data_IF_797114037461
#
_entry.id   IF_797114037461
#
_cell.length_a   1.000
_cell.length_b   1.000
_cell.length_c   1.000
_cell.angle_alpha   90.00
_cell.angle_beta   90.00
_cell.angle_gamma   90.00
#
_symmetry.space_group_name_H-M   'P 1'
#
loop_
_entity.id
_entity.type
_entity.pdbx_description
1 polymer ?
#
# COMPACT_ATOMS: atom_id res chain seq x y z
N UNK A 1 11.61 -6.41 -9.70
CA UNK A 1 10.64 -5.59 -8.83
C UNK A 1 10.34 -6.38 -7.66
N UNK A 2 10.65 -6.07 -6.52
CA UNK A 2 10.35 -7.28 -5.51
C UNK A 2 9.31 -6.26 -4.68
N UNK A 3 7.82 -6.70 -4.57
CA UNK A 3 6.83 -6.28 -3.92
C UNK A 3 6.95 -6.82 -2.54
N UNK A 4 6.27 -5.65 -1.39
CA UNK A 4 5.85 -6.93 0.24
C UNK A 4 5.14 -5.99 0.35
N UNK A 5 3.80 -6.87 1.15
CA UNK A 5 3.06 -6.32 1.96
C UNK A 5 3.64 -6.04 3.68
N UNK A 6 3.27 -4.90 4.18
CA UNK A 6 3.75 -4.33 5.34
C UNK A 6 2.63 -4.04 5.97
N UNK A 7 2.33 -4.34 7.32
CA UNK A 7 1.03 -3.78 8.38
C UNK A 7 2.05 -2.93 9.25
N UNK A 8 1.33 -1.70 9.73
CA UNK A 8 1.70 -1.00 10.24
C UNK A 8 0.63 -0.76 11.39
N UNK A 9 1.73 -0.10 12.95
CA UNK A 9 0.79 0.11 14.05
C UNK A 9 -0.63 0.32 13.87
N UNK A 10 -1.38 0.89 13.30
CA UNK A 10 -2.57 1.40 13.20
C UNK A 10 -3.23 0.31 12.55
N UNK A 11 -2.65 -0.47 12.22
CA UNK A 11 -3.69 -2.00 11.58
C UNK A 11 -4.09 -1.60 10.05
N UNK A 12 -2.95 -0.72 9.01
CA UNK A 12 -3.23 -0.62 8.04
C UNK A 12 -2.32 -0.95 7.33
N UNK A 13 -2.68 -2.05 6.10
CA UNK A 13 -1.43 -2.78 5.15
C UNK A 13 -1.43 -1.82 4.05
N UNK A 14 -0.25 -1.65 3.57
CA UNK A 14 0.20 -1.50 2.32
C UNK A 14 0.99 -2.40 1.32
N UNK A 15 1.05 -2.60 -0.32
CA UNK A 15 1.76 -3.32 -0.84
C UNK A 15 2.74 -2.15 -0.96
N UNK A 16 4.31 -2.22 -0.91
CA UNK A 16 4.96 -1.47 -1.65
C UNK A 16 6.26 -1.86 -2.25
N UNK A 17 6.52 -0.81 -3.13
CA UNK A 17 7.89 -1.34 -3.92
C UNK A 17 8.71 0.24 -3.35
N UNK A 18 9.75 -0.89 -2.77
CA UNK A 18 10.90 0.00 -1.54
C UNK A 18 11.83 0.21 -3.16
N UNK A 19 12.56 1.17 -2.85
CA UNK A 19 13.38 2.16 -3.73
C UNK A 19 14.31 2.17 -2.70
N UNK A 20 15.97 1.54 -3.17
CA UNK A 20 17.01 1.46 -2.06
C UNK A 20 16.91 3.00 -2.12
N UNK A 21 17.69 4.28 -0.66
CA UNK A 21 18.11 5.02 -0.83
C UNK A 21 18.84 5.46 0.37
N UNK A 22 19.88 5.51 0.26
CA UNK A 22 21.11 5.31 1.61
C UNK A 22 20.62 6.70 2.68
N UNK A 23 20.08 7.89 2.67
CA UNK A 23 19.39 8.78 3.17
C UNK A 23 18.40 8.31 3.92
N UNK A 24 17.41 7.92 3.55
CA UNK A 24 16.40 7.56 4.29
C UNK A 24 16.79 6.44 4.94
N UNK A 25 17.27 5.21 4.49
CA UNK A 25 17.52 3.89 5.19
C UNK A 25 18.43 4.27 7.01
N UNK A 26 19.23 5.51 6.72
CA UNK A 26 19.81 5.96 7.65
C UNK A 26 19.07 6.62 8.57
N UNK A 27 17.43 6.96 8.56
CA UNK A 27 16.66 7.60 9.24
C UNK A 27 15.58 6.65 9.40
N UNK A 28 15.82 5.18 9.11
CA UNK A 28 14.81 4.50 9.90
C UNK A 28 13.68 4.77 8.80
N UNK A 29 13.59 5.85 7.31
CA UNK A 29 12.30 5.38 6.45
C UNK A 29 12.34 4.71 5.27
N UNK A 30 11.10 4.12 5.03
CA UNK A 30 10.78 3.25 4.14
C UNK A 30 10.30 4.93 2.71
N UNK A 31 11.24 4.60 1.62
CA UNK A 31 11.31 5.37 0.92
C UNK A 31 10.49 4.12 -0.63
N UNK A 32 10.01 4.73 -1.73
CA UNK A 32 9.72 4.13 -2.73
C UNK A 32 8.00 4.69 -2.67
N UNK A 33 6.93 3.31 -3.56
CA UNK A 33 5.73 3.74 -3.98
C UNK A 33 4.92 2.77 -2.81
N UNK A 34 3.85 3.34 -2.48
CA UNK A 34 2.93 1.89 -2.11
C UNK A 34 1.35 2.39 -3.14
N UNK A 35 0.78 1.20 -2.32
CA UNK A 35 -0.53 1.06 -2.48
C UNK A 35 -1.15 0.91 -1.00
N UNK A 36 -2.38 1.34 -0.64
CA UNK A 36 -3.23 0.94 1.01
C UNK A 36 -3.83 -0.27 0.33
N UNK A 37 -4.26 -1.06 1.03
CA UNK A 37 -5.49 -2.06 0.86
C UNK A 37 -6.41 -1.96 1.84
N UNK A 38 -6.74 -1.23 2.01
CA UNK A 38 -8.24 -0.06 3.04
C UNK A 38 -9.41 -0.40 1.95
N UNK A 39 -10.43 -1.26 2.64
CA UNK A 39 -11.37 -1.69 1.64
C UNK A 39 -12.51 -0.15 1.39
N UNK A 40 -12.48 1.24 2.14
CA UNK A 40 -13.70 1.86 2.64
C UNK A 40 -13.62 2.77 1.51
N UNK A 41 -12.74 2.96 0.98
CA UNK A 41 -12.85 4.28 0.31
C UNK A 41 -12.11 3.60 -1.32
N UNK A 42 -12.86 2.62 -1.55
CA UNK A 42 -11.93 2.24 -3.00
C UNK A 42 -13.36 2.59 -3.76
N UNK A 43 -13.50 4.05 -3.55
CA UNK A 43 -14.38 4.89 -5.21
C UNK A 43 -13.55 6.52 -4.85
N UNK A 44 -12.66 6.65 -5.80
CA UNK A 44 -12.94 7.51 -6.29
C UNK A 44 -11.44 8.40 -6.94
N UNK A 45 -11.89 9.48 -8.19
CA UNK A 45 -10.86 10.11 -8.73
C UNK A 45 -9.83 10.66 -8.21
N UNK A 46 -8.49 10.91 -8.66
CA UNK A 46 -7.00 11.51 -8.00
C UNK A 46 -7.76 12.59 -7.21
N UNK A 47 -7.40 12.48 -5.50
CA UNK A 47 -7.27 13.15 -4.59
C UNK A 47 -5.56 13.17 -4.72
N UNK A 48 -5.61 14.20 -3.52
CA UNK A 48 -4.23 14.84 -3.58
C UNK A 48 -3.88 14.22 -2.04
N UNK A 49 -4.81 13.56 -1.25
CA UNK A 49 -4.50 13.22 0.12
C UNK A 49 -4.24 11.88 0.03
N UNK A 50 -2.69 11.43 0.51
CA UNK A 50 -2.65 10.43 -0.12
C UNK A 50 -3.19 8.99 1.38
N UNK A 51 -3.68 9.50 2.10
CA UNK A 51 -4.09 8.34 3.17
C UNK A 51 -5.57 7.68 2.79
N UNK A 52 -5.89 8.06 1.69
CA UNK A 52 -7.29 8.09 0.83
C UNK A 52 -6.89 6.88 -0.65
N UNK A 53 -5.46 7.63 -1.01
CA UNK A 53 -5.29 7.47 -2.48
C UNK A 53 -5.06 5.98 -2.69
N UNK A 54 -6.06 5.36 -3.73
CA UNK A 54 -5.81 3.86 -4.25
C UNK A 54 -4.64 4.25 -4.87
N UNK A 55 -4.01 5.02 -5.35
CA UNK A 55 -3.35 5.48 -6.44
C UNK A 55 -1.14 5.26 -6.17
N UNK A 56 -0.88 4.43 -7.29
CA UNK A 56 0.99 4.91 -6.86
C UNK A 56 1.14 5.87 -7.91
N UNK A 57 1.74 6.88 -6.87
CA UNK A 57 2.53 8.10 -7.29
C UNK A 57 4.01 7.84 -7.37
N UNK A 58 4.77 9.34 -7.19
CA UNK A 58 6.02 8.83 -7.48
C UNK A 58 6.86 8.30 -5.87
N UNK A 59 8.48 8.05 -5.93
CA UNK A 59 8.66 7.97 -4.88
C UNK A 59 8.85 8.71 -4.17
N UNK A 60 8.28 8.05 -2.82
CA UNK A 60 8.10 8.83 -1.64
C UNK A 60 8.33 8.54 -0.45
N UNK A 61 8.47 9.44 1.04
CA UNK A 61 8.84 8.81 1.94
C UNK A 61 7.26 8.08 2.70
N UNK A 62 7.42 6.86 2.50
CA UNK A 62 6.40 6.21 3.02
C UNK A 62 5.55 6.23 4.64
N UNK A 63 6.54 5.43 5.80
CA UNK A 63 6.49 5.11 7.33
C UNK A 63 7.68 5.26 7.74
N UNK A 64 8.04 5.03 8.53
CA UNK A 64 9.21 4.44 9.66
C UNK A 64 8.95 2.99 10.13
N UNK A 65 9.93 2.37 9.31
CA UNK A 65 10.47 1.06 9.55
C UNK A 65 10.15 0.54 11.00
N UNK A 66 10.10 1.19 12.22
CA UNK A 66 9.59 1.10 13.62
C UNK A 66 8.01 1.17 13.52
N UNK A 67 7.46 1.69 12.36
CA UNK A 67 5.91 1.64 12.98
C UNK A 67 5.61 -0.07 12.37
N UNK A 68 6.51 -0.72 11.43
CA UNK A 68 5.86 -1.91 10.84
C UNK A 68 5.40 -2.62 11.96
N UNK A 69 4.47 -3.80 11.86
CA UNK A 69 4.34 -4.88 12.67
C UNK A 69 4.53 -6.18 12.52
N UNK A 70 3.53 -6.26 10.98
CA UNK A 70 3.85 -7.26 10.05
C UNK A 70 4.45 -6.84 8.62
N UNK A 71 5.64 -8.21 7.73
CA UNK A 71 6.23 -7.62 6.94
C UNK A 71 5.99 -8.99 6.24
N UNK A 72 5.65 -9.10 4.57
CA UNK A 72 5.27 -10.55 3.85
C UNK A 72 5.82 -10.22 2.68
N UNK A 73 6.25 -10.98 1.07
CA UNK A 73 6.22 -11.52 0.23
C UNK A 73 4.98 -10.61 -0.42
N UNK A 74 4.22 -10.07 -1.14
CA UNK A 74 3.17 -9.60 -1.35
C UNK A 74 2.47 -10.95 -2.27
N UNK A 75 1.64 -11.20 -2.63
CA UNK A 75 1.09 -12.01 -2.74
C UNK A 75 0.31 -11.71 -4.35
N UNK A 76 0.21 -12.94 -4.94
CA UNK A 76 -0.90 -12.69 -6.17
C UNK A 76 -2.16 -11.89 -6.32
N UNK A 77 -2.73 -11.87 -5.55
CA UNK A 77 -3.56 -10.76 -5.81
C UNK A 77 -3.62 -9.53 -5.56
N UNK A 78 -2.61 -9.08 -4.58
CA UNK A 78 -1.68 -7.91 -3.72
C UNK A 78 -0.84 -7.46 -4.74
N UNK A 79 -0.50 -8.37 -5.58
CA UNK A 79 0.36 -7.85 -6.75
C UNK A 79 -0.50 -7.56 -7.69
N UNK A 80 -1.38 -7.82 -8.55
CA UNK A 80 -1.98 -7.72 -9.70
C UNK A 80 -2.98 -6.21 -9.50
N UNK A 81 -3.04 -6.14 -7.82
CA UNK A 81 -3.84 -5.09 -7.29
C UNK A 81 -2.85 -4.10 -7.48
N UNK A 82 -1.95 -3.84 -6.99
CA UNK A 82 -1.17 -2.75 -7.18
C UNK A 82 -0.29 -2.65 -8.83
N UNK A 83 -0.44 -3.28 -9.36
CA UNK A 83 -0.38 -2.92 -10.91
C UNK A 83 -1.56 -2.69 -11.43
N UNK A 84 -2.82 -3.19 -10.95
CA UNK A 84 -3.55 -2.46 -11.47
C UNK A 84 -3.80 -0.73 -11.45
N UNK A 85 -3.89 -0.49 -10.38
CA UNK A 85 -3.55 0.81 -9.60
C UNK A 85 -2.39 1.16 -10.34
N UNK A 86 -1.27 1.11 -10.26
CA UNK A 86 0.14 1.67 -10.91
C UNK A 86 -0.21 2.21 -12.31
N UNK A 87 -1.16 1.26 -13.26
CA UNK A 87 -1.13 1.53 -14.59
C UNK A 87 -2.86 2.39 -14.68
N UNK A 88 -3.40 2.78 -13.34
CA UNK A 88 -4.41 3.53 -13.67
C UNK A 88 -5.43 2.58 -14.23
N UNK A 89 -5.35 1.04 -13.67
CA UNK A 89 -6.83 0.32 -14.10
C UNK A 89 -7.47 0.04 -13.15
N UNK A 90 -8.96 -0.02 -13.23
CA UNK A 90 -10.02 0.18 -12.05
C UNK A 90 -9.79 -0.94 -11.57
N UNK A 91 -10.36 -1.16 -10.39
CA UNK A 91 -10.28 -2.71 -9.45
C UNK A 91 -11.69 -3.17 -9.49
N UNK A 92 -11.35 -4.64 -9.86
CA UNK A 92 -12.69 -5.14 -10.50
C UNK A 92 -13.64 -5.60 -9.51
N UNK A 93 -14.80 -6.50 -9.18
CA UNK A 93 -15.61 -6.94 -8.24
C UNK A 93 -14.77 -7.74 -7.36
N UNK A 94 -13.93 -8.81 -8.01
CA UNK A 94 -13.44 -9.87 -6.84
C UNK A 94 -11.86 -8.96 -6.16
N UNK A 95 -11.35 -8.32 -6.93
CA UNK A 95 -10.39 -7.47 -6.36
C UNK A 95 -10.97 -6.60 -4.74
N UNK A 96 -11.89 -5.77 -5.03
CA UNK A 96 -12.93 -5.19 -3.90
C UNK A 96 -13.14 -6.43 -2.97
N UNK A 97 -14.04 -7.60 -3.26
CA UNK A 97 -13.80 -8.40 -2.41
C UNK A 97 -13.08 -9.11 -1.31
N UNK A 98 -11.94 -9.42 -2.37
CA UNK A 98 -10.43 -9.69 -1.94
C UNK A 98 -10.01 -8.81 -0.85
N UNK A 99 -9.95 -7.37 -0.79
CA UNK A 99 -9.54 -6.42 -0.42
C UNK A 99 -10.30 -6.39 1.23
N UNK A 100 -11.91 -6.33 0.81
CA UNK A 100 -12.72 -6.25 1.99
C UNK A 100 -12.67 -7.61 2.97
N UNK A 101 -12.66 -8.70 2.28
CA UNK A 101 -12.14 -10.11 3.00
C UNK A 101 -11.31 -9.92 3.97
N UNK A 102 -9.87 -9.46 3.19
CA UNK A 102 -8.65 -9.58 3.85
C UNK A 102 -7.88 -8.50 4.43
N UNK A 103 -8.84 -7.67 4.34
CA UNK A 103 -7.95 -6.16 5.30
C UNK A 103 -9.17 -5.16 5.38
N UNK A 104 -9.50 -5.24 6.42
CA UNK A 104 -10.05 -4.18 7.33
C UNK A 104 -9.98 -3.22 8.41
N UNK A 105 -9.75 -2.05 8.46
CA UNK A 105 -9.47 -1.26 9.51
C UNK A 105 -10.39 -1.84 10.89
N UNK A 106 -9.58 -2.09 11.80
CA UNK A 106 -10.47 -2.51 13.07
C UNK A 106 -10.74 -0.75 13.69
N UNK A 107 -12.22 -0.66 13.18
CA UNK A 107 -12.89 0.51 13.89
C UNK A 107 -12.92 0.55 15.22
N UNK A 108 -11.94 1.95 15.54
CA UNK A 108 -11.61 2.32 16.73
C UNK A 108 -12.59 2.52 17.51
#
# INVERSE_FOLDING_TARGET
MTLKTVTLKDDTSYVINEVPNKEMNKLGIVFGKAVSLYAEYITTDKTSIWRYSSFCTDNVNLFNKKDIVNEHPASKNETDIYNKLKNNIPLEADDRNFLRVNYKRKDK
#
